data_IF_986736062709
#
_entry.id   IF_986736062709
#
_cell.length_a   1.000
_cell.length_b   1.000
_cell.length_c   1.000
_cell.angle_alpha   90.00
_cell.angle_beta   90.00
_cell.angle_gamma   90.00
#
_symmetry.space_group_name_H-M   'P 1'
#
loop_
_entity.id
_entity.type
_entity.pdbx_description
1 polymer ?
#
# COMPACT_ATOMS: atom_id res chain seq x y z
N UNK A 1 -4.22 -26.52 -26.10
CA UNK A 1 -3.34 -26.43 -25.66
C UNK A 1 -3.17 -24.76 -24.71
N UNK A 2 -3.22 -25.19 -23.48
CA UNK A 2 -3.31 -23.77 -23.06
C UNK A 2 -2.10 -23.42 -23.37
N UNK A 3 -2.45 -21.71 -23.36
CA UNK A 3 -1.03 -21.74 -23.55
C UNK A 3 -0.49 -20.96 -22.36
N UNK A 4 0.65 -21.33 -21.87
CA UNK A 4 1.34 -20.51 -20.67
C UNK A 4 1.44 -19.32 -21.34
N UNK A 5 2.04 -19.02 -23.10
CA UNK A 5 1.77 -17.55 -23.72
C UNK A 5 0.55 -16.88 -22.88
N UNK A 6 -0.42 -17.39 -22.84
CA UNK A 6 -1.42 -16.97 -22.33
C UNK A 6 -1.48 -16.61 -21.07
N UNK A 7 -1.57 -17.10 -20.55
CA UNK A 7 -1.34 -17.42 -18.93
C UNK A 7 -0.34 -16.21 -18.37
N UNK A 8 0.68 -16.08 -19.01
CA UNK A 8 1.71 -15.21 -18.55
C UNK A 8 0.91 -14.04 -19.33
N UNK A 9 0.73 -13.80 -20.09
CA UNK A 9 0.04 -12.53 -20.76
C UNK A 9 -1.02 -11.82 -19.83
N UNK A 10 -1.57 -12.69 -19.28
CA UNK A 10 -2.94 -12.54 -18.30
C UNK A 10 -2.06 -12.14 -16.87
N UNK A 11 -1.48 -13.32 -16.76
CA UNK A 11 -0.51 -12.23 -15.18
C UNK A 11 0.35 -11.26 -15.98
N UNK A 12 0.70 -10.77 -16.42
CA UNK A 12 1.89 -9.44 -16.39
C UNK A 12 0.43 -8.37 -16.66
N UNK A 13 -1.00 -8.46 -17.68
CA UNK A 13 -1.81 -7.95 -17.48
C UNK A 13 -2.31 -6.95 -15.89
N UNK A 14 -2.52 -8.73 -15.43
CA UNK A 14 -3.04 -8.07 -13.77
C UNK A 14 -2.20 -7.49 -13.37
N UNK A 15 -0.90 -7.68 -13.24
CA UNK A 15 0.23 -7.04 -12.54
C UNK A 15 0.10 -5.50 -12.78
N UNK A 16 0.16 -5.37 -13.95
CA UNK A 16 -0.09 -3.94 -14.56
C UNK A 16 -0.63 -3.46 -13.70
N UNK A 17 -2.09 -3.63 -13.87
CA UNK A 17 -3.08 -3.27 -13.41
C UNK A 17 -3.08 -3.07 -12.07
N UNK A 18 -2.42 -3.97 -11.30
CA UNK A 18 -2.63 -3.80 -9.87
C UNK A 18 -1.43 -3.14 -9.24
N UNK A 19 -0.41 -2.56 -9.58
CA UNK A 19 0.63 -1.77 -9.69
C UNK A 19 -0.22 0.02 -10.23
N UNK A 20 -0.99 -0.46 -11.19
CA UNK A 20 -1.80 1.15 -11.50
C UNK A 20 -2.63 1.65 -10.24
N UNK A 21 -3.79 0.96 -9.63
CA UNK A 21 -4.15 0.97 -8.54
C UNK A 21 -3.22 1.53 -7.52
N UNK A 22 -2.31 0.64 -7.17
CA UNK A 22 -1.53 1.07 -5.66
C UNK A 22 -0.63 2.86 -6.22
N UNK A 23 -0.63 2.48 -7.26
CA UNK A 23 0.48 4.31 -7.40
C UNK A 23 -0.65 4.84 -7.72
N UNK A 24 -1.98 5.06 -8.26
CA UNK A 24 -2.96 6.07 -7.66
C UNK A 24 -3.45 6.09 -6.27
N UNK A 25 -3.74 5.28 -5.69
CA UNK A 25 -3.77 5.52 -3.93
C UNK A 25 -2.50 5.86 -3.64
N UNK A 26 -1.12 5.57 -3.57
CA UNK A 26 -0.09 6.61 -3.30
C UNK A 26 -0.20 7.78 -3.55
N UNK A 27 -0.47 8.23 -5.05
CA UNK A 27 -0.49 9.19 -5.03
C UNK A 27 -1.40 10.35 -4.37
N UNK A 28 -2.82 9.70 -4.06
CA UNK A 28 -3.86 10.43 -3.65
C UNK A 28 -3.29 10.80 -2.12
N UNK A 29 -2.77 9.83 -1.12
CA UNK A 29 -2.13 9.51 -0.07
C UNK A 29 -1.09 10.62 -0.03
N UNK A 30 -0.19 11.17 -1.01
CA UNK A 30 0.27 12.15 -1.20
C UNK A 30 0.07 13.37 -0.80
N UNK A 31 -1.39 13.30 -1.79
CA UNK A 31 -1.97 14.96 -2.18
C UNK A 31 -2.43 15.12 -0.79
N UNK A 32 -3.20 14.07 0.20
CA UNK A 32 -3.82 14.38 1.30
C UNK A 32 -2.64 14.80 2.28
N UNK A 33 -1.80 14.42 2.16
CA UNK A 33 -0.38 14.63 3.23
C UNK A 33 -0.21 16.19 3.01
N UNK A 34 0.44 16.06 1.92
CA UNK A 34 0.91 17.87 1.37
C UNK A 34 -0.19 18.92 1.89
N UNK A 35 -1.57 18.46 1.51
CA UNK A 35 -2.44 19.09 2.27
C UNK A 35 -2.71 19.44 3.80
N UNK A 36 -2.43 18.68 4.20
CA UNK A 36 -2.41 18.57 5.64
C UNK A 36 -0.78 19.02 6.84
N UNK A 37 0.07 19.51 5.96
CA UNK A 37 1.19 19.81 5.88
C UNK A 37 2.05 18.71 6.67
N UNK A 38 2.14 17.41 6.06
CA UNK A 38 2.43 16.29 6.71
C UNK A 38 3.40 15.46 5.02
N UNK A 39 3.72 16.26 4.03
CA UNK A 39 4.45 16.13 3.39
C UNK A 39 5.75 15.03 4.00
N UNK A 40 6.32 15.74 4.47
CA UNK A 40 7.67 15.18 5.32
C UNK A 40 7.29 13.80 5.79
N UNK A 41 6.96 13.65 6.83
CA UNK A 41 5.79 12.31 7.24
C UNK A 41 5.53 11.16 5.88
N UNK A 42 5.27 11.68 4.85
CA UNK A 42 4.91 10.72 3.91
C UNK A 42 6.19 10.27 3.42
N UNK A 43 6.61 11.55 3.35
CA UNK A 43 8.28 10.76 2.48
C UNK A 43 8.80 10.23 3.54
N UNK A 44 9.42 10.29 4.67
CA UNK A 44 10.04 9.35 5.55
C UNK A 44 9.33 7.97 5.73
N UNK A 45 7.76 7.85 6.28
CA UNK A 45 7.31 6.38 6.47
C UNK A 45 6.45 5.71 5.34
N UNK A 46 6.70 6.17 3.79
CA UNK A 46 6.40 5.77 2.74
C UNK A 46 7.17 4.26 2.63
N UNK A 47 7.88 4.00 3.12
CA UNK A 47 8.76 2.99 2.88
C UNK A 47 8.25 1.49 3.86
N UNK A 48 7.44 2.12 4.79
CA UNK A 48 6.76 1.18 5.38
C UNK A 48 5.78 0.77 5.13
N UNK A 49 5.28 1.68 3.86
CA UNK A 49 3.74 1.52 3.14
C UNK A 49 4.32 0.29 1.79
N UNK A 50 5.30 0.42 1.53
CA UNK A 50 5.87 0.04 0.11
C UNK A 50 6.60 -1.45 0.02
N UNK A 51 6.99 -1.75 1.63
CA UNK A 51 7.51 -2.76 2.15
C UNK A 51 9.30 -2.84 1.71
N UNK A 52 9.59 -0.99 1.50
CA UNK A 52 11.01 -1.02 1.10
C UNK A 52 11.79 -0.83 2.50
N UNK A 53 11.05 -0.86 3.54
CA UNK A 53 12.00 -0.58 5.05
C UNK A 53 12.96 -1.42 5.40
N UNK A 54 13.31 -2.67 4.42
CA UNK A 54 14.03 -3.58 5.17
C UNK A 54 14.95 -3.44 6.00
N UNK A 55 15.57 -1.58 5.32
CA UNK A 55 16.98 -1.62 5.62
C UNK A 55 16.99 -0.42 6.70
N UNK A 56 15.70 0.23 7.28
CA UNK A 56 15.39 1.37 7.72
C UNK A 56 14.97 1.31 9.08
N UNK A 57 15.25 1.71 10.05
CA UNK A 57 15.25 1.73 11.30
C UNK A 57 13.43 2.88 11.74
N UNK A 58 12.85 2.34 12.77
CA UNK A 58 11.80 3.24 12.89
C UNK A 58 12.09 4.31 14.18
N UNK A 59 13.49 3.50 15.20
CA UNK A 59 13.90 4.73 15.68
C UNK A 59 14.63 5.97 14.91
N UNK A 60 15.39 5.61 14.05
CA UNK A 60 15.92 6.91 12.76
C UNK A 60 14.64 7.54 12.17
N UNK A 61 13.74 6.99 11.99
CA UNK A 61 12.28 8.23 11.19
C UNK A 61 11.86 8.55 12.70
N UNK A 62 12.00 8.47 13.64
CA UNK A 62 11.66 8.86 15.08
C UNK A 62 12.23 9.86 14.94
N UNK A 63 13.62 10.28 14.76
CA UNK A 63 14.73 10.89 15.11
C UNK A 63 14.57 12.07 13.79
N UNK A 64 14.13 11.73 12.70
CA UNK A 64 14.02 11.99 11.48
C UNK A 64 13.12 13.28 11.74
N UNK A 65 12.04 12.65 12.27
CA UNK A 65 10.88 13.76 12.27
C UNK A 65 10.75 14.33 13.89
N UNK A 66 11.47 13.72 14.46
CA UNK A 66 11.34 14.91 16.09
C UNK A 66 10.38 14.24 16.71
N UNK A 67 9.77 12.91 16.55
CA UNK A 67 8.46 12.40 17.78
C UNK A 67 9.25 11.28 17.96
N UNK A 68 8.62 10.35 18.81
CA UNK A 68 8.82 9.26 19.30
C UNK A 68 8.96 7.93 19.14
N UNK A 69 9.48 7.10 19.02
CA UNK A 69 9.21 5.78 18.33
C UNK A 69 8.06 5.13 18.48
N UNK A 70 7.47 5.26 19.46
CA UNK A 70 6.05 5.29 19.49
C UNK A 70 4.96 6.03 18.89
N UNK A 71 5.65 7.06 18.80
CA UNK A 71 4.62 7.80 17.58
C UNK A 71 4.46 7.62 16.15
N UNK A 72 5.85 6.93 15.77
CA UNK A 72 6.09 6.38 14.73
C UNK A 72 5.19 5.28 14.12
N UNK A 73 5.64 4.10 15.26
CA UNK A 73 4.38 3.21 15.00
C UNK A 73 3.53 3.75 15.16
N UNK A 74 2.41 4.76 15.67
CA UNK A 74 0.75 4.61 15.55
C UNK A 74 0.98 5.12 13.98
N UNK A 75 1.74 6.45 13.97
CA UNK A 75 1.84 7.11 12.25
C UNK A 75 1.76 6.11 10.98
N UNK A 76 2.87 5.31 11.05
CA UNK A 76 2.39 4.25 10.00
C UNK A 76 1.24 3.24 10.30
N UNK A 77 0.85 2.94 11.43
CA UNK A 77 -0.53 1.97 11.72
C UNK A 77 -1.29 2.96 10.53
N UNK A 78 -1.55 4.12 10.94
CA UNK A 78 -2.76 4.57 10.03
C UNK A 78 -2.83 5.60 8.81
N UNK A 79 -1.21 5.67 8.44
CA UNK A 79 -1.15 5.40 7.32
C UNK A 79 -1.35 4.20 6.18
N UNK A 80 -0.74 3.05 6.69
CA UNK A 80 -1.26 1.91 5.83
C UNK A 80 -3.19 1.92 5.77
N UNK A 81 -3.66 2.30 7.37
CA UNK A 81 -4.90 2.14 7.19
C UNK A 81 -5.60 2.64 6.12
N UNK A 82 -4.92 4.15 6.24
CA UNK A 82 -5.41 5.21 4.90
C UNK A 82 -5.35 4.84 3.74
N UNK A 83 -3.88 4.13 3.25
CA UNK A 83 -3.68 3.27 2.30
C UNK A 83 -4.33 2.21 1.75
N UNK A 84 -4.70 1.32 2.56
CA UNK A 84 -5.80 0.32 2.21
C UNK A 84 -7.06 0.90 1.94
N UNK A 85 -7.64 1.76 2.50
CA UNK A 85 -8.98 2.56 2.56
C UNK A 85 -8.93 2.93 0.91
N UNK A 86 -8.00 4.06 0.27
CA UNK A 86 -7.47 4.35 -0.68
C UNK A 86 -7.66 3.14 -2.30
N UNK A 87 -6.88 2.42 -1.81
CA UNK A 87 -6.87 1.13 -2.59
C UNK A 87 -8.24 0.49 -2.89
N UNK A 88 -8.91 0.28 -1.93
CA UNK A 88 -10.14 -0.47 -2.10
C UNK A 88 -11.24 1.09 -2.28
N UNK A 89 -10.47 1.81 -2.49
CA UNK A 89 -11.64 3.28 -3.13
C UNK A 89 -11.31 2.85 -4.81
N UNK A 90 -10.24 2.79 -5.21
CA UNK A 90 -9.75 2.53 -6.68
C UNK A 90 -9.96 1.40 -6.94
N UNK A 91 -10.29 0.19 -6.40
CA UNK A 91 -10.41 -1.15 -6.64
C UNK A 91 -12.19 -0.84 -6.97
N UNK A 92 -13.40 0.21 -6.01
CA UNK A 92 -14.63 -0.03 -6.38
C UNK A 92 -14.84 0.82 -7.22
N UNK A 93 -14.17 1.95 -7.67
CA UNK A 93 -14.31 2.36 -9.24
C UNK A 93 -14.41 1.47 -10.60
N UNK A 94 -13.59 0.26 -10.26
CA UNK A 94 -13.40 -0.90 -11.33
C UNK A 94 -14.31 -1.77 -11.45
N UNK A 95 -15.00 -1.95 -10.56
CA UNK A 95 -16.04 -3.32 -10.56
C UNK A 95 -17.37 -2.64 -10.52
N UNK A 96 -18.39 -3.42 -10.61
CA UNK A 96 -19.71 -3.47 -11.16
C UNK A 96 -20.42 -3.06 -10.07
N UNK A 97 -20.20 -3.69 -8.82
CA UNK A 97 -21.09 -4.00 -7.52
C UNK A 97 -20.40 -4.43 -6.47
N UNK A 98 -21.00 -3.97 -5.52
CA UNK A 98 -19.67 -4.03 -3.58
C UNK A 98 -18.97 -5.46 -3.68
N UNK A 99 -20.08 -6.52 -4.50
CA UNK A 99 -19.77 -7.89 -3.94
C UNK A 99 -18.36 -8.56 -4.55
N UNK A 100 -18.16 -7.31 -5.76
CA UNK A 100 -16.59 -8.09 -6.51
C UNK A 100 -15.26 -7.09 -6.02
N UNK A 101 -15.98 -5.83 -5.06
CA UNK A 101 -14.56 -5.85 -4.48
C UNK A 101 -13.83 -6.31 -3.55
N UNK A 102 -14.37 -7.36 -3.09
CA UNK A 102 -13.31 -7.75 -1.90
C UNK A 102 -12.92 -9.39 -2.93
N UNK A 103 -13.68 -9.72 -4.01
CA UNK A 103 -12.86 -10.71 -4.71
C UNK A 103 -11.74 -9.84 -5.63
N UNK A 104 -11.95 -8.39 -6.02
CA UNK A 104 -10.92 -7.77 -6.64
C UNK A 104 -9.44 -7.54 -5.54
N UNK A 105 -9.79 -7.45 -4.79
CA UNK A 105 -9.18 -6.76 -3.78
C UNK A 105 -7.97 -8.14 -3.54
N UNK A 106 -8.81 -9.19 -3.21
CA UNK A 106 -8.21 -10.49 -3.32
C UNK A 106 -7.21 -10.89 -4.52
N UNK A 107 -7.58 -10.44 -5.52
CA UNK A 107 -6.74 -10.39 -7.21
C UNK A 107 -5.58 -9.41 -7.01
N UNK A 108 -6.13 -8.54 -6.67
CA UNK A 108 -4.95 -7.56 -6.53
C UNK A 108 -3.77 -7.43 -5.59
N UNK A 109 -4.21 -8.32 -4.46
CA UNK A 109 -3.38 -9.27 -3.22
C UNK A 109 -2.49 -10.09 -3.87
N UNK A 110 -2.80 -10.76 -4.52
CA UNK A 110 -2.56 -12.07 -5.16
C UNK A 110 -1.34 -11.55 -6.75
N UNK A 111 -1.74 -10.56 -7.69
CA UNK A 111 -1.34 -9.88 -8.27
C UNK A 111 0.22 -9.36 -7.83
N UNK A 112 0.11 -8.68 -6.86
CA UNK A 112 1.07 -7.70 -6.71
C UNK A 112 2.22 -8.61 -5.99
N UNK A 113 2.08 -10.00 -5.52
CA UNK A 113 2.27 -10.97 -4.95
C UNK A 113 3.47 -10.44 -3.42
N UNK A 114 4.65 -9.95 -3.37
CA UNK A 114 5.08 -9.63 -2.24
C UNK A 114 5.64 -8.31 -1.70
N UNK A 115 4.71 -7.57 -2.16
CA UNK A 115 4.48 -6.07 -2.04
C UNK A 115 4.11 -5.91 -0.28
N UNK A 116 4.40 -4.77 0.16
CA UNK A 116 4.71 -4.68 1.67
C UNK A 116 3.39 -5.09 2.42
N UNK A 117 3.81 -4.95 3.86
CA UNK A 117 2.52 -4.84 4.24
C UNK A 117 1.25 -3.81 4.37
N UNK A 118 1.58 -2.60 3.81
CA UNK A 118 0.38 -1.89 4.28
C UNK A 118 -0.68 -2.71 3.12
N UNK A 119 -1.02 -3.10 2.31
CA UNK A 119 -1.91 -3.40 1.41
C UNK A 119 -2.42 -4.79 2.30
N UNK A 120 -2.06 -5.80 2.56
CA UNK A 120 -3.20 -6.44 3.25
C UNK A 120 -3.22 -6.10 4.75
N UNK A 121 -2.85 -4.81 5.62
CA UNK A 121 -3.09 -4.73 6.77
C UNK A 121 -2.64 -5.99 7.87
N UNK A 122 -2.01 -6.62 7.25
CA UNK A 122 -1.42 -7.98 8.29
C UNK A 122 0.47 -7.85 8.02
N UNK A 123 0.85 -7.11 9.07
CA UNK A 123 2.67 -6.88 8.33
C UNK A 123 3.04 -7.68 9.92
N UNK A 124 4.63 -8.05 9.77
CA UNK A 124 5.15 -8.30 10.67
C UNK A 124 5.86 -7.69 11.76
N UNK A 125 5.24 -6.21 11.39
CA UNK A 125 5.66 -5.38 12.14
C UNK A 125 4.59 -5.19 13.43
N UNK A 126 3.71 -6.11 13.61
CA UNK A 126 2.17 -5.71 14.30
C UNK A 126 2.79 -5.44 15.22
N UNK A 127 3.10 -6.45 16.08
CA UNK A 127 3.37 -6.36 17.55
C UNK A 127 3.69 -5.26 17.77
N UNK A 128 3.48 -4.91 18.52
CA UNK A 128 4.01 -3.94 18.95
C UNK A 128 3.73 -3.54 19.86
#
# INVERSE_FOLDING_TARGET
>A
MPDRKNENNQMLFEREWALNIVSRALAELHRELVSDNQARNFEILKPWLTGDCVHLSQKQAASDLGISEGAVKVAIHRLRKRFRALVRFEVERTVEGPEDVDNEMIMLIKALGSVGPGITGKGPDLPV
#
